data_IF_008807893145
#
_entry.id   IF_008807893145
#
_cell.length_a   1.000
_cell.length_b   1.000
_cell.length_c   1.000
_cell.angle_alpha   90.00
_cell.angle_beta   90.00
_cell.angle_gamma   90.00
#
_symmetry.space_group_name_H-M   'P 1'
#
loop_
_entity.id
_entity.type
_entity.pdbx_description
1 polymer ?
#
# COMPACT_ATOMS: atom_id res chain seq x y z
N UNK A 1 -8.35 -10.75 12.89
CA UNK A 1 -7.18 -11.83 13.14
C UNK A 1 -7.06 -12.26 11.77
N UNK A 2 -5.78 -11.55 11.47
CA UNK A 2 -4.83 -11.93 10.18
C UNK A 2 -4.42 -13.39 9.87
N UNK A 3 -5.11 -13.93 8.22
CA UNK A 3 -5.10 -15.29 8.19
C UNK A 3 -3.57 -15.20 7.24
N UNK A 4 -2.36 -16.57 7.59
CA UNK A 4 -1.87 -16.87 6.42
C UNK A 4 -2.07 -16.43 4.94
N UNK A 5 -3.22 -16.54 4.31
CA UNK A 5 -3.31 -16.04 3.16
C UNK A 5 -2.82 -14.59 2.70
N UNK A 6 -3.58 -13.77 4.05
CA UNK A 6 -3.30 -12.38 3.72
C UNK A 6 -2.01 -11.77 3.89
N UNK A 7 -1.12 -12.80 4.79
CA UNK A 7 0.51 -12.30 5.16
C UNK A 7 0.96 -12.66 4.10
N UNK A 8 0.81 -13.61 3.27
CA UNK A 8 0.98 -14.08 2.08
C UNK A 8 1.15 -13.20 0.75
N UNK A 9 -0.18 -13.01 0.68
CA UNK A 9 -0.41 -11.81 -0.49
C UNK A 9 0.39 -10.45 0.31
N UNK A 10 0.70 -10.14 1.08
CA UNK A 10 0.68 -8.54 1.24
C UNK A 10 2.28 -8.67 1.19
N UNK A 11 2.99 -9.84 1.49
CA UNK A 11 4.35 -10.43 1.46
C UNK A 11 4.83 -9.82 0.27
N UNK A 12 3.97 -11.09 -0.63
CA UNK A 12 4.34 -11.36 -2.07
C UNK A 12 3.99 -9.42 -3.18
N UNK A 13 3.00 -8.99 -2.45
CA UNK A 13 2.68 -7.09 -3.42
C UNK A 13 4.47 -6.34 -2.93
N UNK A 14 4.88 -6.71 -1.32
CA UNK A 14 5.82 -6.18 -1.22
C UNK A 14 7.03 -6.15 -1.71
N UNK A 15 7.24 -7.61 -1.78
CA UNK A 15 8.43 -8.51 -2.51
C UNK A 15 9.18 -8.17 -3.67
N UNK A 16 7.19 -8.46 -4.46
CA UNK A 16 7.11 -8.28 -6.09
C UNK A 16 7.28 -6.76 -6.96
N UNK A 17 6.91 -5.84 -5.88
CA UNK A 17 7.01 -4.61 -5.99
C UNK A 17 8.49 -4.25 -6.40
N UNK A 18 9.28 -4.57 -6.00
CA UNK A 18 10.89 -4.04 -5.78
C UNK A 18 11.23 -2.66 -4.88
N UNK A 19 9.88 -2.41 -4.13
CA UNK A 19 10.09 -0.92 -3.54
C UNK A 19 10.68 -1.06 -2.31
N UNK A 20 11.54 -1.83 -1.87
CA UNK A 20 11.55 -1.98 -0.36
C UNK A 20 12.93 -1.35 -1.24
N UNK A 21 13.86 -1.79 -2.42
CA UNK A 21 15.02 -1.81 -2.87
C UNK A 21 15.33 -0.17 -3.29
N UNK A 22 14.27 -0.14 -4.31
CA UNK A 22 13.93 1.21 -4.37
C UNK A 22 14.15 2.33 -3.65
N UNK A 23 13.25 2.37 -2.42
CA UNK A 23 13.36 2.77 -1.27
C UNK A 23 15.11 3.29 -0.92
N UNK A 24 15.82 2.05 -0.38
CA UNK A 24 16.65 1.73 0.01
C UNK A 24 17.78 2.33 -0.40
N UNK A 25 17.94 2.01 -2.25
CA UNK A 25 18.62 2.89 -3.11
C UNK A 25 18.66 4.74 -2.93
N UNK A 26 17.30 4.74 -2.97
CA UNK A 26 17.07 6.56 -3.35
C UNK A 26 17.15 7.11 -1.91
N UNK A 27 17.10 6.68 -0.24
CA UNK A 27 17.12 6.98 0.30
C UNK A 27 18.93 7.24 0.85
N UNK A 28 19.90 6.68 0.55
CA UNK A 28 21.42 6.27 0.32
C UNK A 28 22.10 7.63 -0.63
N UNK A 29 22.27 8.91 0.09
CA UNK A 29 23.06 9.78 -0.67
C UNK A 29 23.94 9.84 -1.14
N UNK A 30 25.32 8.64 -0.29
CA UNK A 30 26.61 8.32 -0.35
C UNK A 30 26.36 6.52 -0.51
N UNK A 31 27.32 6.20 -1.75
CA UNK A 31 27.45 4.41 -1.57
C UNK A 31 28.51 4.66 -0.55
N UNK A 32 28.94 4.74 -0.16
CA UNK A 32 30.14 4.89 1.57
C UNK A 32 29.36 4.33 2.44
N UNK A 33 30.21 2.90 3.13
CA UNK A 33 29.63 2.38 4.28
C UNK A 33 29.11 1.27 4.24
N UNK A 34 28.52 0.62 5.54
CA UNK A 34 27.50 -1.05 5.13
C UNK A 34 25.98 -0.67 4.80
N UNK A 35 25.96 -1.58 3.38
CA UNK A 35 24.43 -1.94 3.49
C UNK A 35 23.32 -1.43 4.08
N UNK A 36 22.67 -0.75 4.18
CA UNK A 36 21.33 -0.89 5.15
C UNK A 36 21.06 -2.29 5.22
N UNK A 37 20.60 -2.65 6.86
CA UNK A 37 19.71 -4.36 5.99
C UNK A 37 18.39 -3.22 5.28
N UNK A 38 17.49 -4.66 4.57
CA UNK A 38 16.63 -4.34 4.07
C UNK A 38 15.06 -4.72 4.67
N UNK A 39 15.48 -5.42 5.69
CA UNK A 39 14.38 -6.41 6.81
C UNK A 39 13.98 -5.62 7.51
N UNK A 40 14.26 -4.26 7.94
CA UNK A 40 13.23 -3.52 9.14
C UNK A 40 12.06 -2.70 8.20
N UNK A 41 12.70 -2.50 6.96
CA UNK A 41 11.80 -1.42 5.95
C UNK A 41 10.93 -2.25 5.41
N UNK A 42 10.91 -3.53 4.84
CA UNK A 42 10.41 -4.34 4.42
C UNK A 42 8.79 -5.03 5.41
N UNK A 43 9.65 -5.21 6.51
CA UNK A 43 8.42 -5.61 7.65
C UNK A 43 8.04 -4.51 8.19
N UNK A 44 8.49 -2.99 8.20
CA UNK A 44 7.32 -1.69 8.08
C UNK A 44 6.37 -2.04 7.02
N UNK A 45 6.64 -2.11 6.04
CA UNK A 45 5.56 -2.10 5.04
C UNK A 45 4.73 -3.52 4.71
N UNK A 46 4.92 -4.66 5.14
CA UNK A 46 4.19 -5.84 5.35
C UNK A 46 3.11 -5.24 6.61
N UNK A 47 3.79 -4.83 7.45
CA UNK A 47 2.88 -4.61 8.81
C UNK A 47 2.00 -3.12 8.39
N UNK A 48 2.80 -2.85 8.11
CA UNK A 48 1.85 -1.44 7.58
C UNK A 48 0.71 -1.79 6.98
N UNK A 49 0.43 -2.15 5.84
CA UNK A 49 -0.37 -3.09 5.34
C UNK A 49 -1.87 -4.17 5.90
N UNK A 50 -1.10 -5.01 6.35
CA UNK A 50 -1.69 -6.06 7.70
C UNK A 50 -2.26 -4.92 8.46
N UNK A 51 -1.71 -4.13 9.07
CA UNK A 51 -2.74 -2.97 10.41
C UNK A 51 -3.66 -2.49 9.50
N UNK A 52 -3.74 -1.89 8.31
CA UNK A 52 -4.40 -1.13 7.68
C UNK A 52 -5.74 -2.22 7.28
N UNK A 53 -5.55 -3.58 6.57
CA UNK A 53 -6.54 -4.43 6.40
C UNK A 53 -6.90 -4.93 7.86
N UNK A 54 -6.33 -5.39 9.05
CA UNK A 54 -6.82 -5.75 10.29
C UNK A 54 -8.01 -4.42 10.98
N UNK A 55 -7.52 -3.08 10.51
CA UNK A 55 -8.02 -2.38 12.02
C UNK A 55 -8.06 -0.73 11.24
N UNK A 56 -7.70 -0.85 10.47
CA UNK A 56 -7.96 0.62 9.50
C UNK A 56 -6.48 1.85 9.78
N UNK A 57 -5.71 1.24 10.57
CA UNK A 57 -4.85 2.18 10.80
C UNK A 57 -3.37 1.80 10.46
N UNK A 58 -2.55 3.12 10.38
CA UNK A 58 -1.35 3.37 9.97
C UNK A 58 0.21 4.07 10.58
N UNK A 59 0.33 3.17 12.15
CA UNK A 59 -0.07 3.52 12.85
C UNK A 59 1.23 2.61 13.23
N UNK A 60 2.95 3.16 14.06
CA UNK A 60 4.02 2.74 14.31
C UNK A 60 3.51 1.24 15.20
N UNK A 61 2.83 1.56 16.40
CA UNK A 61 2.24 0.88 17.44
C UNK A 61 1.21 -0.04 17.34
N UNK A 62 0.33 0.32 16.25
CA UNK A 62 -0.58 -0.91 15.63
C UNK A 62 -0.01 -2.01 14.71
N UNK A 63 1.29 -1.51 13.61
CA UNK A 63 1.91 -2.03 13.24
C UNK A 63 2.62 -3.35 13.81
N UNK A 64 3.18 -2.91 14.92
CA UNK A 64 4.36 -3.47 15.85
C UNK A 64 3.33 -4.57 16.33
N UNK A 65 1.58 -4.11 16.85
CA UNK A 65 1.24 -5.14 17.49
C UNK A 65 0.56 -6.31 16.62
N UNK A 66 0.31 -5.73 15.37
CA UNK A 66 0.32 -6.82 14.00
C UNK A 66 1.20 -7.34 14.09
N UNK A 67 2.11 -7.08 13.62
CA UNK A 67 3.23 -8.02 13.29
C UNK A 67 3.63 -8.93 14.83
N UNK A 68 3.58 -8.94 16.10
CA UNK A 68 4.20 -9.76 16.89
C UNK A 68 3.23 -10.87 17.81
N UNK A 69 1.85 -9.87 17.45
CA UNK A 69 0.57 -10.85 18.30
C UNK A 69 -0.98 -10.87 17.02
N UNK A 70 -1.03 -10.23 16.17
CA UNK A 70 -1.74 -10.48 15.06
C UNK A 70 -1.63 -11.62 14.11
N UNK A 71 -0.70 -11.70 13.98
CA UNK A 71 -0.26 -12.56 12.58
C UNK A 71 0.17 -14.04 13.13
N UNK A 72 0.21 -15.31 12.87
CA UNK A 72 0.50 -16.67 13.19
C UNK A 72 1.55 -16.32 13.75
N UNK A 73 1.83 -17.65 14.78
CA UNK A 73 3.17 -17.82 14.87
C UNK A 73 4.39 -18.04 14.04
N UNK A 74 4.09 -19.04 13.30
CA UNK A 74 4.70 -19.65 11.99
C UNK A 74 4.88 -18.48 10.92
N UNK A 75 4.11 -17.83 10.32
CA UNK A 75 4.06 -16.20 9.75
C UNK A 75 5.33 -15.09 10.21
N UNK A 76 5.25 -15.33 11.62
CA UNK A 76 6.20 -14.09 12.57
C UNK A 76 7.75 -15.15 12.53
N UNK A 77 8.02 -16.33 12.01
CA UNK A 77 9.28 -16.80 11.82
C UNK A 77 9.59 -16.70 10.32
N UNK A 78 8.32 -16.82 9.54
CA UNK A 78 8.96 -17.00 7.72
C UNK A 78 8.89 -15.60 7.47
N UNK A 79 8.30 -14.68 7.95
CA UNK A 79 8.93 -13.27 7.87
C UNK A 79 10.11 -12.17 8.50
N UNK A 80 10.22 -13.44 9.57
CA UNK A 80 12.09 -12.44 10.34
C UNK A 80 11.26 -11.71 11.47
N UNK A 81 10.06 -11.68 12.22
CA UNK A 81 9.60 -10.79 13.10
C UNK A 81 10.45 -11.58 14.08
N UNK A 82 10.08 -13.00 14.14
CA UNK A 82 10.87 -13.77 14.97
C UNK A 82 12.27 -14.62 14.47
N UNK A 83 13.19 -14.72 15.25
CA UNK A 83 14.27 -15.35 14.20
C UNK A 83 15.45 -16.05 15.41
N UNK A 84 15.63 -17.48 15.50
CA UNK A 84 16.93 -17.96 16.91
C UNK A 84 18.14 -17.11 16.23
N UNK A 85 18.21 -16.70 17.60
CA UNK A 85 19.49 -16.03 17.76
C UNK A 85 20.54 -17.17 18.89
N UNK A 86 21.49 -17.43 18.85
CA UNK A 86 22.61 -18.21 19.03
C UNK A 86 24.01 -16.76 20.25
N UNK A 87 23.45 -17.01 21.36
CA UNK A 87 24.65 -15.86 22.03
C UNK A 87 26.16 -16.32 21.73
N UNK A 88 26.90 -15.51 21.70
CA UNK A 88 28.21 -15.86 20.83
C UNK A 88 29.01 -16.37 22.21
N UNK A 89 28.11 -16.11 23.46
CA UNK A 89 29.65 -16.25 24.93
C UNK A 89 29.04 -17.39 25.20
N UNK A 90 27.58 -17.62 25.80
CA UNK A 90 27.17 -18.68 25.99
C UNK A 90 26.83 -20.24 25.16
N UNK A 91 26.84 -19.91 23.65
CA UNK A 91 26.63 -21.11 23.34
C UNK A 91 24.69 -21.07 22.62
N UNK A 92 23.83 -20.67 23.94
CA UNK A 92 22.65 -20.97 24.00
C UNK A 92 21.67 -20.32 23.18
N UNK A 93 21.10 -20.78 22.32
CA UNK A 93 19.87 -19.78 21.37
C UNK A 93 18.62 -19.90 22.12
N UNK A 94 18.19 -18.47 21.70
CA UNK A 94 17.12 -17.74 22.00
C UNK A 94 16.25 -17.27 20.76
N UNK A 95 14.98 -17.21 21.26
CA UNK A 95 14.23 -16.45 20.42
C UNK A 95 14.32 -14.97 20.48
N UNK A 96 14.77 -14.05 19.75
CA UNK A 96 14.56 -12.55 18.96
C UNK A 96 13.69 -12.27 18.48
N UNK A 97 12.60 -11.58 19.09
CA UNK A 97 11.59 -10.70 18.46
C UNK A 97 11.99 -9.23 17.91
N UNK A 98 11.65 -8.57 17.13
CA UNK A 98 11.95 -7.48 16.58
C UNK A 98 11.52 -6.40 17.95
N UNK A 99 12.18 -5.69 18.12
CA UNK A 99 11.37 -4.14 18.30
C UNK A 99 10.89 -3.26 17.56
N UNK A 100 9.66 -2.57 18.57
CA UNK A 100 9.27 -1.72 18.23
C UNK A 100 10.41 -0.21 17.82
N UNK A 101 11.41 -0.27 18.28
CA UNK A 101 12.25 1.07 18.16
C UNK A 101 13.28 0.59 17.13
N UNK A 102 12.90 -0.51 16.46
CA UNK A 102 13.55 -1.09 15.13
C UNK A 102 12.61 -0.02 13.57
N UNK A 103 11.45 -0.31 14.00
CA UNK A 103 10.12 0.09 13.31
C UNK A 103 10.26 1.78 13.56
N UNK A 104 10.38 2.48 14.65
CA UNK A 104 10.97 4.45 14.91
C UNK A 104 12.08 4.64 14.18
N UNK A 105 13.26 3.81 14.25
CA UNK A 105 14.24 4.05 13.36
C UNK A 105 13.97 3.87 12.16
N UNK A 106 13.28 2.97 11.60
CA UNK A 106 13.37 3.06 9.80
C UNK A 106 12.44 4.32 9.90
N UNK A 107 11.10 4.43 10.27
CA UNK A 107 10.44 5.57 9.74
C UNK A 107 10.96 6.95 10.23
N UNK A 108 11.90 7.06 11.15
CA UNK A 108 12.85 8.14 11.19
C UNK A 108 13.87 8.41 10.42
N UNK A 109 13.99 7.39 9.32
CA UNK A 109 15.05 7.92 8.25
C UNK A 109 14.22 7.84 6.95
N UNK A 110 13.38 7.19 7.19
CA UNK A 110 12.51 7.93 5.70
C UNK A 110 12.19 9.17 5.80
N UNK A 111 11.53 9.33 6.89
CA UNK A 111 10.91 10.92 7.07
C UNK A 111 12.24 11.78 6.68
N UNK A 112 13.77 11.72 7.55
CA UNK A 112 14.54 12.59 7.50
C UNK A 112 14.89 12.69 5.95
N UNK A 113 14.89 11.44 5.47
CA UNK A 113 15.49 10.99 3.76
C UNK A 113 14.58 11.74 3.02
N UNK A 114 13.42 11.59 3.23
CA UNK A 114 12.13 12.31 1.90
C UNK A 114 11.29 13.17 2.47
N UNK A 115 11.06 13.35 3.73
CA UNK A 115 10.11 14.78 3.53
C UNK A 115 10.70 15.90 3.01
N UNK A 116 9.23 16.66 2.16
CA UNK A 116 9.85 17.82 1.01
C UNK A 116 9.20 18.66 1.31
N UNK A 117 7.95 18.80 2.13
CA UNK A 117 7.13 19.51 2.73
C UNK A 117 7.28 21.41 3.03
N UNK A 118 6.47 22.03 2.41
CA UNK A 118 7.39 23.61 3.20
C UNK A 118 7.27 23.65 4.82
N UNK A 119 6.35 22.89 5.66
CA UNK A 119 6.12 22.67 6.81
C UNK A 119 6.82 21.74 7.23
N UNK A 120 7.13 20.24 6.79
CA UNK A 120 8.61 20.04 7.94
C UNK A 120 9.89 19.34 7.28
N UNK A 121 10.03 20.50 6.20
CA UNK A 121 11.52 20.59 5.63
C UNK A 121 11.60 21.89 4.80
N UNK A 122 11.12 23.08 5.81
CA UNK A 122 11.66 24.45 5.50
C UNK A 122 12.33 24.98 4.37
N UNK A 123 13.76 24.45 4.84
CA UNK A 123 15.64 24.95 4.47
C UNK A 123 15.82 23.80 3.18
N UNK A 124 14.95 22.95 2.80
CA UNK A 124 15.50 22.77 2.08
C UNK A 124 15.57 23.36 0.37
N UNK A 125 16.51 23.40 -0.35
CA UNK A 125 16.39 23.91 -1.93
C UNK A 125 15.09 23.17 -2.70
N UNK A 126 15.52 23.98 -3.69
CA UNK A 126 14.48 22.97 -4.59
C UNK A 126 14.39 22.28 -5.60
N UNK A 127 15.89 21.57 -5.56
CA UNK A 127 16.19 20.50 -6.20
C UNK A 127 16.60 19.53 -5.20
N UNK A 128 16.75 19.55 -4.32
CA UNK A 128 16.48 18.12 -2.81
C UNK A 128 14.98 18.02 -2.91
N UNK A 129 14.11 19.41 -2.85
CA UNK A 129 12.52 18.95 -2.95
C UNK A 129 12.06 18.70 -4.35
N UNK A 130 12.46 18.49 -5.45
CA UNK A 130 12.06 17.67 -6.97
C UNK A 130 12.76 16.55 -6.29
N UNK A 131 14.32 15.83 -5.99
CA UNK A 131 14.21 14.62 -6.00
C UNK A 131 13.94 13.93 -5.19
N UNK A 132 13.34 14.06 -3.96
CA UNK A 132 12.68 13.76 -2.55
C UNK A 132 10.95 13.55 -3.62
N UNK A 133 10.27 14.32 -3.98
CA UNK A 133 9.14 14.37 -4.89
C UNK A 133 9.75 12.71 -6.17
N UNK A 134 10.10 12.88 -6.75
CA UNK A 134 10.34 11.67 -7.48
C UNK A 134 10.46 10.34 -7.03
N UNK A 135 11.37 10.19 -5.88
CA UNK A 135 11.24 8.95 -5.49
C UNK A 135 10.54 8.76 -4.28
N UNK A 136 9.42 9.77 -3.90
CA UNK A 136 7.66 9.46 -3.77
C UNK A 136 7.12 8.87 -4.90
N UNK A 137 7.03 9.10 -5.73
CA UNK A 137 6.58 9.22 -6.66
C UNK A 137 6.79 7.67 -7.18
N UNK A 138 8.19 7.66 -7.60
CA UNK A 138 8.46 6.32 -7.93
C UNK A 138 8.40 5.12 -7.35
N UNK A 139 8.20 5.15 -5.97
CA UNK A 139 7.65 4.09 -4.88
C UNK A 139 6.41 4.69 -5.06
N UNK A 140 5.64 5.06 -5.32
CA UNK A 140 3.84 4.77 -5.45
C UNK A 140 3.69 4.07 -6.68
N UNK A 141 4.09 4.21 -7.57
CA UNK A 141 4.44 4.08 -8.82
C UNK A 141 5.00 2.48 -8.63
N UNK A 142 5.89 2.01 -8.46
CA UNK A 142 6.55 0.61 -8.24
C UNK A 142 5.63 -0.06 -7.27
N UNK A 143 4.52 0.26 -6.31
CA UNK A 143 3.76 -0.08 -5.50
C UNK A 143 2.64 -0.62 -6.49
N UNK A 144 2.05 0.72 -7.09
CA UNK A 144 0.53 0.38 -7.88
C UNK A 144 0.72 -0.30 -8.77
N UNK A 145 2.23 -0.45 -9.35
CA UNK A 145 2.45 -1.56 -10.95
C UNK A 145 2.05 -3.31 -10.48
N UNK A 146 2.26 -3.39 -9.38
CA UNK A 146 1.92 -5.03 -9.15
C UNK A 146 0.34 -5.01 -8.85
N UNK A 147 -0.44 -3.70 -8.94
CA UNK A 147 -1.60 -4.27 -9.11
C UNK A 147 -2.56 -4.05 -10.86
N UNK A 148 -1.58 -4.04 -11.73
CA UNK A 148 -1.52 -3.50 -12.91
C UNK A 148 -1.58 -5.46 -13.32
N UNK A 149 -2.61 -5.59 -13.44
CA UNK A 149 -2.90 -6.75 -13.98
C UNK A 149 -2.88 -7.05 -15.97
N UNK A 150 -2.14 -5.79 -16.41
CA UNK A 150 -1.74 -5.69 -17.93
C UNK A 150 -3.17 -5.78 -18.36
N UNK A 151 -4.61 -4.98 -18.08
CA UNK A 151 -5.96 -4.96 -18.68
C UNK A 151 -6.15 -3.28 -19.35
N UNK A 152 -6.00 -3.58 -20.77
CA UNK A 152 -6.37 -1.96 -21.07
C UNK A 152 -7.61 -1.87 -21.13
N UNK A 153 -8.16 -0.86 -19.98
CA UNK A 153 -9.47 -0.43 -20.36
C UNK A 153 -9.52 1.28 -20.30
N UNK A 154 -10.33 1.88 -20.88
CA UNK A 154 -10.88 3.25 -21.20
C UNK A 154 -11.09 3.85 -19.76
N UNK A 155 -11.50 3.05 -18.78
CA UNK A 155 -12.20 3.52 -17.41
C UNK A 155 -11.59 2.57 -16.10
N UNK A 156 -11.29 3.42 -15.22
CA UNK A 156 -10.93 2.78 -13.85
C UNK A 156 -11.04 3.23 -12.56
N UNK A 157 -11.76 2.62 -11.72
CA UNK A 157 -12.33 2.80 -10.94
C UNK A 157 -11.18 2.31 -9.96
N UNK A 158 -10.74 3.18 -9.01
CA UNK A 158 -9.80 2.76 -7.53
C UNK A 158 -10.82 2.53 -6.39
N UNK A 159 -11.29 1.52 -5.66
CA UNK A 159 -11.98 1.37 -4.82
C UNK A 159 -10.76 1.15 -3.21
N UNK A 160 -11.82 1.30 -2.08
CA UNK A 160 -10.38 1.16 -0.42
C UNK A 160 -9.43 -0.14 -0.78
N UNK A 161 -9.74 -0.57 -1.26
CA UNK A 161 -9.77 -2.24 -0.91
C UNK A 161 -8.04 -2.80 -1.90
N UNK A 162 -7.92 -1.66 -2.91
CA UNK A 162 -7.06 -2.07 -3.44
C UNK A 162 -7.26 -3.19 -4.78
N UNK A 163 -8.42 -3.57 -4.80
CA UNK A 163 -8.92 -3.94 -6.12
C UNK A 163 -9.49 -3.24 -7.08
N UNK A 164 -8.78 -3.03 -8.39
CA UNK A 164 -9.18 -2.62 -9.46
C UNK A 164 -10.54 -3.02 -9.73
N UNK A 165 -11.41 -2.50 -9.81
CA UNK A 165 -12.67 -2.35 -10.47
C UNK A 165 -13.08 -2.08 -11.62
N UNK A 166 -13.28 -3.14 -13.03
CA UNK A 166 -13.07 -2.92 -14.31
C UNK A 166 -14.31 -2.87 -14.62
N UNK A 167 -15.31 -1.76 -15.02
CA UNK A 167 -16.79 -1.64 -15.46
C UNK A 167 -16.34 -1.44 -17.08
N UNK A 168 -17.04 -2.08 -17.83
CA UNK A 168 -17.22 -1.65 -19.56
C UNK A 168 -18.41 -0.77 -19.72
N UNK A 169 -17.83 0.43 -19.63
CA UNK A 169 -18.55 1.35 -20.19
C UNK A 169 -19.88 1.28 -20.88
N UNK A 170 -21.14 1.08 -20.84
CA UNK A 170 -22.14 0.73 -22.27
C UNK A 170 -21.21 2.14 -22.86
N UNK A 171 -21.33 1.96 -24.04
CA UNK A 171 -21.05 3.11 -25.08
C UNK A 171 -22.43 3.29 -25.58
N UNK A 172 -23.15 4.98 -25.07
CA UNK A 172 -24.30 5.06 -25.51
C UNK A 172 -24.30 5.10 -27.26
N UNK A 173 -25.45 4.42 -27.64
CA UNK A 173 -25.79 3.82 -28.84
C UNK A 173 -26.07 5.18 -29.59
N UNK A 174 -25.03 6.16 -30.01
CA UNK A 174 -25.69 6.96 -30.90
C UNK A 174 -26.55 6.70 -32.60
N UNK A 175 -27.47 6.22 -31.88
CA UNK A 175 -28.60 6.03 -33.23
C UNK A 175 -29.98 5.79 -32.59
N UNK A 176 -30.74 7.47 -32.11
CA UNK A 176 -31.84 7.46 -32.28
C UNK A 176 -32.21 9.18 -32.28
N UNK A 177 -31.79 9.57 -33.25
CA UNK A 177 -31.85 10.81 -33.44
C UNK A 177 -32.35 10.90 -35.28
N UNK A 178 -33.51 10.25 -35.51
CA UNK A 178 -34.33 10.64 -36.83
C UNK A 178 -35.53 10.01 -37.00
N UNK A 179 -36.71 10.78 -37.05
CA UNK A 179 -38.32 10.40 -37.30
C UNK A 179 -38.99 10.48 -36.04
N UNK A 180 -39.58 10.99 -35.63
CA UNK A 180 -40.93 11.50 -36.11
C UNK A 180 -41.45 12.75 -35.58
N UNK A 181 -41.97 13.50 -36.56
CA UNK A 181 -42.74 14.91 -35.88
C UNK A 181 -44.45 14.73 -35.89
N UNK A 182 -45.31 15.10 -35.04
CA UNK A 182 -46.24 15.78 -34.85
C UNK A 182 -47.65 14.22 -34.90
N UNK A 183 -48.25 14.37 -33.99
CA UNK A 183 -50.06 14.63 -34.05
C UNK A 183 -50.29 14.54 -32.36
N UNK A 184 -50.93 15.97 -32.07
CA UNK A 184 -51.81 16.27 -31.64
C UNK A 184 -52.92 15.48 -30.06
N UNK A 185 -53.25 15.71 -28.99
CA UNK A 185 -54.30 16.04 -28.52
C UNK A 185 -54.56 14.87 -27.86
N UNK A 186 -54.84 14.78 -26.17
CA UNK A 186 -55.26 15.87 -25.43
C UNK A 186 -57.36 14.42 -24.81
N UNK A 187 -56.85 13.78 -23.88
CA UNK A 187 -58.05 13.83 -22.81
C UNK A 187 -58.13 12.91 -22.08
N UNK A 188 -58.23 13.54 -20.68
CA UNK A 188 -58.59 12.51 -19.23
C UNK A 188 -59.20 11.10 -19.08
N UNK A 189 -59.07 10.04 -18.36
CA UNK A 189 -60.06 9.65 -17.36
C UNK A 189 -59.56 8.63 -16.43
N UNK A 190 -59.37 8.87 -15.39
CA UNK A 190 -60.38 9.20 -14.55
C UNK A 190 -59.96 7.19 -13.11
N UNK A 191 -60.26 7.49 -12.20
CA UNK A 191 -60.50 6.73 -11.04
C UNK A 191 -60.34 4.88 -11.37
N UNK A 192 -59.87 4.50 -10.28
CA UNK A 192 -59.66 2.86 -9.99
C UNK A 192 -61.06 2.37 -9.83
N UNK A 193 -61.75 1.18 -9.74
CA UNK A 193 -61.49 0.68 -8.51
C UNK A 193 -61.39 -1.34 -8.30
N UNK A 194 -60.95 -2.07 -7.37
CA UNK A 194 -61.29 -3.34 -7.25
C UNK A 194 -60.38 -4.66 -7.85
N UNK A 195 -59.85 -4.98 -6.84
CA UNK A 195 -60.53 -6.08 -5.71
C UNK A 195 -59.07 -6.15 -5.22
#
# INVERSE_FOLDING_TARGET
MITENQTQMVSYIIDSSGVVDLLLDRIRRDGRGRKTDPAPYRLLMIGGLLSVIDNGTFVIKDIYETLTSSIPLDEQFTLGVRRWTRNRLTGEETVRVMSINDLYYVTKRISKALDYGKGSAPNLDEEERERRHDVIQAFCDALMDVFDLGWESTTYALDATGIWSWGRGKAKDETDGANNDDSEESLAQVIAPFA
#
